data_IF_337696642043
#
_entry.id   IF_337696642043
#
_cell.length_a   1.000
_cell.length_b   1.000
_cell.length_c   1.000
_cell.angle_alpha   90.00
_cell.angle_beta   90.00
_cell.angle_gamma   90.00
#
_symmetry.space_group_name_H-M   'P 1'
#
loop_
_entity.id
_entity.type
_entity.pdbx_description
1 polymer ?
#
# COMPACT_ATOMS: atom_id res chain seq x y z
N UNK A 1 29.64 -17.84 -4.26
CA UNK A 1 30.49 -18.83 -4.70
C UNK A 1 31.18 -17.97 -5.80
N UNK A 2 31.98 -17.22 -5.49
CA UNK A 2 32.44 -16.93 -6.53
C UNK A 2 33.80 -17.17 -7.73
N UNK A 3 33.74 -17.24 -8.71
CA UNK A 3 34.50 -18.10 -9.82
C UNK A 3 35.94 -17.08 -10.08
N UNK A 4 36.63 -16.88 -9.03
CA UNK A 4 37.58 -15.74 -9.06
C UNK A 4 38.82 -16.67 -8.87
N UNK A 5 38.56 -17.88 -8.35
CA UNK A 5 40.30 -19.00 -8.98
C UNK A 5 39.89 -20.35 -9.63
N UNK A 6 39.16 -19.62 -11.04
CA UNK A 6 39.27 -21.05 -11.89
C UNK A 6 40.36 -21.12 -12.70
N UNK A 7 41.38 -21.82 -12.51
CA UNK A 7 42.28 -22.49 -14.21
C UNK A 7 41.50 -23.40 -14.30
N UNK A 8 41.26 -23.08 -15.97
CA UNK A 8 40.51 -23.93 -16.75
C UNK A 8 40.66 -25.58 -16.25
N UNK A 9 40.51 -25.80 -15.32
CA UNK A 9 39.98 -27.33 -14.90
C UNK A 9 38.50 -28.03 -15.01
N UNK A 10 38.51 -29.35 -14.55
CA UNK A 10 37.11 -29.79 -14.97
C UNK A 10 36.38 -30.19 -13.36
N UNK A 11 36.69 -29.40 -12.57
CA UNK A 11 35.64 -29.42 -11.24
C UNK A 11 34.64 -28.23 -11.62
N UNK A 12 34.84 -27.44 -12.80
CA UNK A 12 33.34 -26.49 -12.44
C UNK A 12 32.30 -27.81 -13.88
N UNK A 13 32.86 -28.64 -13.78
CA UNK A 13 31.71 -29.24 -15.15
C UNK A 13 30.61 -30.27 -14.40
N UNK A 14 30.65 -30.66 -13.23
CA UNK A 14 29.29 -31.65 -12.93
C UNK A 14 28.66 -30.56 -11.96
N UNK A 15 29.22 -29.46 -11.31
CA UNK A 15 28.36 -28.74 -10.85
C UNK A 15 27.84 -27.47 -11.60
N UNK A 16 28.13 -27.16 -13.05
CA UNK A 16 27.40 -26.13 -14.02
C UNK A 16 26.52 -27.31 -14.81
N UNK A 17 26.48 -28.95 -14.53
CA UNK A 17 25.35 -29.80 -15.40
C UNK A 17 24.17 -29.72 -14.31
N UNK A 18 24.81 -29.37 -13.13
CA UNK A 18 23.61 -29.40 -12.32
C UNK A 18 23.17 -27.80 -12.18
N UNK A 19 23.25 -27.14 -11.45
CA UNK A 19 23.29 -25.57 -10.98
C UNK A 19 22.68 -24.75 -12.19
N UNK A 20 23.05 -25.17 -13.41
CA UNK A 20 22.86 -23.96 -14.50
C UNK A 20 21.22 -24.61 -14.57
N UNK A 21 21.29 -25.63 -15.29
CA UNK A 21 19.91 -26.25 -15.71
C UNK A 21 18.68 -26.02 -14.36
N UNK A 22 18.83 -26.32 -13.01
CA UNK A 22 18.64 -26.10 -12.11
C UNK A 22 17.48 -24.45 -12.03
N UNK A 23 18.76 -23.51 -12.05
CA UNK A 23 18.42 -22.58 -11.88
C UNK A 23 17.26 -21.65 -13.32
N UNK A 24 17.59 -22.20 -14.42
CA UNK A 24 16.74 -21.88 -15.49
C UNK A 24 15.66 -22.79 -14.88
N UNK A 25 15.37 -23.90 -14.74
CA UNK A 25 13.73 -24.17 -14.43
C UNK A 25 13.23 -23.91 -13.01
N UNK A 26 14.10 -23.18 -12.08
CA UNK A 26 13.51 -22.81 -10.63
C UNK A 26 12.80 -21.32 -11.47
N UNK A 27 13.80 -20.27 -11.93
CA UNK A 27 13.17 -19.48 -13.17
C UNK A 27 12.17 -18.83 -13.93
N UNK A 28 11.82 -20.44 -14.55
CA UNK A 28 10.70 -20.81 -15.30
C UNK A 28 9.13 -20.72 -14.32
N UNK A 29 9.42 -21.85 -12.97
CA UNK A 29 8.85 -22.27 -12.11
C UNK A 29 8.33 -20.69 -11.09
N UNK A 30 9.23 -19.99 -10.93
CA UNK A 30 8.86 -18.88 -10.17
C UNK A 30 8.08 -17.45 -11.55
N UNK A 31 8.53 -17.59 -12.58
CA UNK A 31 7.76 -16.76 -13.69
C UNK A 31 6.15 -17.54 -13.48
N UNK A 32 6.28 -19.03 -14.10
CA UNK A 32 4.67 -19.12 -14.12
C UNK A 32 3.92 -19.24 -12.80
N UNK A 33 4.59 -18.89 -11.77
CA UNK A 33 3.86 -18.51 -10.36
C UNK A 33 3.36 -17.36 -10.45
N UNK A 34 4.38 -16.28 -10.74
CA UNK A 34 4.12 -14.90 -10.63
C UNK A 34 2.99 -14.52 -11.68
N UNK A 35 3.08 -15.28 -12.62
CA UNK A 35 2.03 -15.09 -13.75
C UNK A 35 0.06 -15.50 -13.34
N UNK A 36 0.31 -16.68 -12.98
CA UNK A 36 -1.23 -17.28 -12.23
C UNK A 36 -1.03 -16.56 -11.12
N UNK A 37 -0.78 -15.85 -10.33
CA UNK A 37 -0.86 -15.16 -8.90
C UNK A 37 -1.67 -13.65 -9.68
N UNK A 38 -0.79 -13.20 -10.43
CA UNK A 38 -0.73 -11.78 -10.84
C UNK A 38 -1.95 -11.92 -11.70
N UNK A 39 -2.29 -12.85 -12.52
CA UNK A 39 -3.65 -12.90 -13.84
C UNK A 39 -4.58 -13.21 -12.71
N UNK A 40 -4.45 -13.48 -11.31
CA UNK A 40 -5.99 -14.22 -10.77
C UNK A 40 -6.40 -13.18 -9.77
N UNK A 41 -5.28 -12.49 -9.03
CA UNK A 41 -5.26 -11.14 -8.20
C UNK A 41 -6.85 -10.87 -8.02
N UNK A 42 -7.37 -11.53 -6.93
CA UNK A 42 -9.07 -11.24 -6.53
C UNK A 42 -8.38 -9.76 -5.33
N UNK A 43 -8.87 -8.68 -5.19
CA UNK A 43 -9.23 -7.45 -4.79
C UNK A 43 -10.54 -7.32 -3.56
N UNK A 44 -10.27 -6.90 -2.33
CA UNK A 44 -11.57 -6.95 -1.52
C UNK A 44 -11.78 -5.29 -1.00
N UNK A 45 -12.50 -4.45 -2.19
CA UNK A 45 -12.53 -2.86 -1.73
C UNK A 45 -13.40 -2.65 -0.60
N UNK A 46 -14.14 -3.37 -0.09
CA UNK A 46 -14.57 -3.49 1.11
C UNK A 46 -13.85 -3.68 2.85
N UNK A 47 -12.87 -4.07 2.51
CA UNK A 47 -12.39 -4.76 3.54
C UNK A 47 -11.54 -3.94 3.80
N UNK A 48 -10.76 -3.20 2.22
CA UNK A 48 -9.75 -2.49 2.58
C UNK A 48 -10.44 -1.06 2.87
N UNK A 49 -11.40 -0.77 2.80
CA UNK A 49 -12.19 0.43 3.40
C UNK A 49 -12.34 0.26 4.57
N UNK A 50 -12.85 -0.80 5.48
CA UNK A 50 -13.22 -0.92 6.38
C UNK A 50 -12.00 -0.97 7.32
N UNK A 51 -10.67 -1.31 7.13
CA UNK A 51 -9.94 -1.42 8.04
C UNK A 51 -8.31 -0.02 7.59
N UNK A 52 -9.43 1.19 6.19
CA UNK A 52 -8.70 2.08 6.32
C UNK A 52 -9.81 3.07 7.35
N UNK A 53 -10.89 2.72 7.76
CA UNK A 53 -11.64 3.66 8.39
C UNK A 53 -11.27 3.08 9.95
N UNK A 54 -10.64 2.39 10.44
CA UNK A 54 -10.63 1.75 11.47
C UNK A 54 -9.18 2.64 12.02
N UNK A 55 -8.00 3.20 10.81
CA UNK A 55 -6.87 3.99 11.22
C UNK A 55 -6.57 5.32 11.17
N UNK A 56 -7.56 5.67 9.75
CA UNK A 56 -7.94 7.37 9.28
C UNK A 56 -8.71 8.26 9.93
N UNK A 57 -9.07 7.78 10.98
CA UNK A 57 -9.33 8.87 12.25
C UNK A 57 -8.12 9.22 13.00
N UNK A 58 -7.02 8.57 13.43
CA UNK A 58 -5.64 9.20 14.13
C UNK A 58 -4.91 9.73 12.82
N UNK A 59 -4.86 9.36 11.37
CA UNK A 59 -4.07 9.99 10.63
C UNK A 59 -4.33 11.50 10.06
N UNK A 60 -5.81 11.34 10.28
CA UNK A 60 -6.36 12.81 10.25
C UNK A 60 -6.44 13.99 10.76
N UNK A 61 -5.75 13.87 11.81
CA UNK A 61 -5.66 14.62 13.09
C UNK A 61 -5.42 15.80 13.22
N UNK A 62 -4.34 15.68 12.61
CA UNK A 62 -3.44 17.43 11.64
C UNK A 62 -4.51 18.27 10.34
N UNK A 63 -5.22 17.59 9.88
CA UNK A 63 -6.14 18.13 9.23
C UNK A 63 -7.80 18.85 9.82
N UNK A 64 -7.48 17.99 10.90
CA UNK A 64 -9.06 18.37 11.73
C UNK A 64 -8.20 19.95 12.60
N UNK A 65 -7.19 19.61 13.12
CA UNK A 65 -6.25 20.76 13.60
C UNK A 65 -6.12 22.12 12.84
N UNK A 66 -5.73 21.65 11.52
CA UNK A 66 -5.49 23.08 10.29
C UNK A 66 -7.16 23.68 10.20
N UNK A 67 -8.06 23.44 10.20
CA UNK A 67 -9.27 23.73 9.76
C UNK A 67 -9.90 24.35 11.19
N UNK A 68 -9.51 23.80 12.25
CA UNK A 68 -9.55 24.73 14.01
C UNK A 68 -9.37 26.00 13.80
N UNK A 69 -7.34 26.18 13.00
CA UNK A 69 -6.84 26.66 12.62
C UNK A 69 -7.02 28.21 11.74
N UNK A 70 -7.72 27.74 10.74
CA UNK A 70 -8.32 28.21 9.50
C UNK A 70 -9.76 28.92 9.67
N UNK A 71 -10.23 28.55 10.73
CA UNK A 71 -11.36 28.75 12.13
C UNK A 71 -11.22 29.74 12.55
N UNK A 72 -9.92 29.87 13.19
CA UNK A 72 -9.00 30.83 14.14
C UNK A 72 -9.21 30.60 15.27
N UNK A 73 -9.39 28.91 15.77
CA UNK A 73 -8.74 28.54 17.18
C UNK A 73 -7.49 28.66 16.91
N UNK A 74 -6.43 28.91 18.46
CA UNK A 74 -5.49 28.19 18.41
C UNK A 74 -5.20 26.86 18.79
N UNK A 75 -3.88 26.93 17.68
CA UNK A 75 -3.31 25.90 17.04
C UNK A 75 -2.65 24.60 18.70
N UNK A 76 -2.32 25.16 19.51
CA UNK A 76 -2.03 24.79 20.96
C UNK A 76 -3.31 23.82 21.07
N UNK A 77 -4.39 24.81 21.25
CA UNK A 77 -5.51 24.19 21.87
C UNK A 77 -6.16 23.40 21.38
N UNK A 78 -5.85 23.30 20.11
CA UNK A 78 -6.68 22.07 18.92
C UNK A 78 -5.54 21.37 19.28
N UNK A 79 -4.53 21.08 19.29
CA UNK A 79 -3.60 20.09 19.05
C UNK A 79 -3.86 19.10 20.80
N UNK A 80 -4.23 20.10 21.76
CA UNK A 80 -3.85 19.24 23.01
C UNK A 80 -5.08 18.92 23.28
N UNK A 81 -6.33 19.49 22.52
CA UNK A 81 -7.76 18.39 22.94
C UNK A 81 -7.53 17.49 21.79
N UNK A 82 -7.30 17.33 21.07
CA UNK A 82 -7.02 16.25 19.67
C UNK A 82 -6.40 15.32 20.37
N UNK A 83 -4.94 15.42 20.79
CA UNK A 83 -4.00 14.44 21.72
C UNK A 83 -4.48 13.85 22.78
N UNK A 84 -5.35 14.33 23.86
CA UNK A 84 -5.84 13.95 24.94
C UNK A 84 -6.95 12.95 24.28
N UNK A 85 -8.06 13.01 23.40
CA UNK A 85 -8.88 12.56 22.76
C UNK A 85 -8.30 11.21 21.90
N UNK A 86 -7.25 11.43 21.08
CA UNK A 86 -6.67 10.27 20.47
C UNK A 86 -5.84 9.27 21.67
N UNK A 87 -5.35 9.87 22.93
CA UNK A 87 -5.07 8.86 23.62
C UNK A 87 -6.16 8.20 24.09
N UNK A 88 -7.37 8.23 24.66
CA UNK A 88 -8.73 7.75 24.94
C UNK A 88 -8.80 6.81 24.19
N UNK A 89 -8.97 7.14 22.59
CA UNK A 89 -9.81 6.02 21.73
C UNK A 89 -8.53 5.04 21.19
N UNK A 90 -7.00 5.48 21.55
CA UNK A 90 -6.11 4.89 21.27
C UNK A 90 -5.83 3.33 22.72
N UNK A 91 -6.69 3.92 23.60
CA UNK A 91 -6.72 3.10 25.11
C UNK A 91 -7.79 1.98 24.43
N UNK A 92 -8.71 2.28 24.33
CA UNK A 92 -9.81 2.11 23.47
C UNK A 92 -9.93 0.91 23.02
N UNK A 93 -8.90 0.98 22.02
CA UNK A 93 -8.54 -0.31 21.24
C UNK A 93 -7.67 -0.81 21.44
N UNK A 94 -6.56 -0.30 21.84
CA UNK A 94 -5.15 -1.34 22.46
C UNK A 94 -5.36 -1.76 23.73
N UNK A 95 -6.52 -1.66 24.73
CA UNK A 95 -6.34 -2.04 25.64
C UNK A 95 -7.90 -3.17 25.99
N UNK A 96 -8.91 -2.48 25.28
CA UNK A 96 -10.11 -3.36 25.63
C UNK A 96 -10.69 -3.81 23.82
N UNK A 97 -9.98 -3.52 22.88
CA UNK A 97 -10.24 -4.41 22.13
C UNK A 97 -11.25 -3.84 21.20
N UNK A 98 -11.64 -2.80 21.36
CA UNK A 98 -13.01 -2.04 20.82
C UNK A 98 -12.77 -1.20 19.01
N UNK A 99 -13.73 -1.13 18.71
CA UNK A 99 -13.46 -0.07 17.65
C UNK A 99 -12.70 1.43 17.71
N UNK A 100 -12.20 2.17 16.61
CA UNK A 100 -11.67 3.52 17.29
C UNK A 100 -13.28 4.10 17.36
N UNK A 101 -12.72 5.36 18.40
CA UNK A 101 -14.21 5.90 18.64
C UNK A 101 -13.88 7.19 18.76
N UNK A 102 -12.54 7.64 18.19
CA UNK A 102 -12.20 9.32 18.32
C UNK A 102 -13.21 10.59 17.47
N UNK A 103 -13.62 10.32 16.31
CA UNK A 103 -14.61 11.03 15.92
C UNK A 103 -15.66 11.05 16.52
N UNK A 104 -16.18 10.07 16.94
CA UNK A 104 -17.24 10.15 17.89
C UNK A 104 -17.31 10.94 19.33
N UNK A 105 -15.92 11.17 19.87
CA UNK A 105 -15.27 11.62 20.74
C UNK A 105 -15.35 13.06 20.45
N UNK A 106 -14.24 13.76 19.58
CA UNK A 106 -14.67 15.13 18.26
C UNK A 106 -16.10 15.25 18.22
N UNK A 107 -17.24 14.65 18.21
CA UNK A 107 -18.41 15.29 17.52
C UNK A 107 -19.11 15.14 18.98
N UNK A 108 -18.80 15.11 20.37
CA UNK A 108 -18.93 14.96 21.63
C UNK A 108 -18.53 16.34 22.38
N UNK A 109 -16.99 16.69 21.90
CA UNK A 109 -16.12 17.94 22.65
C UNK A 109 -16.52 19.06 21.66
N UNK A 110 -17.41 20.06 22.73
CA UNK A 110 -17.76 21.52 22.33
C UNK A 110 -16.65 22.29 21.64
N UNK A 111 -15.56 22.06 22.17
CA UNK A 111 -14.25 22.93 21.45
C UNK A 111 -14.44 22.19 19.55
N UNK A 112 -14.37 21.25 19.37
CA UNK A 112 -14.86 20.79 17.94
C UNK A 112 -15.90 21.02 17.47
N UNK A 113 -17.25 21.99 17.78
CA UNK A 113 -18.41 22.32 17.28
C UNK A 113 -18.03 23.00 15.87
N UNK A 114 -17.12 23.96 15.90
CA UNK A 114 -17.17 24.74 14.65
C UNK A 114 -17.05 23.63 13.22
N UNK A 115 -16.47 22.02 13.34
CA UNK A 115 -15.77 21.08 12.36
C UNK A 115 -17.03 20.40 12.51
N UNK A 116 -17.65 20.46 13.43
CA UNK A 116 -18.95 18.95 13.33
C UNK A 116 -19.60 18.43 11.85
N UNK A 117 -20.03 19.59 11.14
CA UNK A 117 -20.68 19.43 9.90
C UNK A 117 -19.83 19.16 8.74
N UNK A 118 -18.30 19.15 8.69
CA UNK A 118 -16.73 18.77 7.71
C UNK A 118 -16.08 17.58 8.06
N UNK A 119 -16.43 17.21 9.48
CA UNK A 119 -15.69 16.21 9.77
C UNK A 119 -15.47 14.97 8.95
N UNK A 120 -16.79 14.27 8.36
CA UNK A 120 -17.23 13.24 7.80
C UNK A 120 -16.58 13.08 6.25
N UNK A 121 -16.68 14.65 5.81
CA UNK A 121 -16.08 15.18 4.47
C UNK A 121 -14.35 15.26 4.60
N UNK A 122 -14.16 15.51 5.89
CA UNK A 122 -12.29 15.56 6.38
C UNK A 122 -11.83 14.01 6.19
N UNK A 123 -12.74 12.90 6.48
CA UNK A 123 -11.99 11.72 6.55
C UNK A 123 -12.59 11.02 5.03
N UNK A 124 -12.60 11.58 3.87
CA UNK A 124 -12.93 10.73 2.58
C UNK A 124 -11.00 9.92 2.29
N UNK A 125 -11.38 8.95 2.44
CA UNK A 125 -9.80 7.91 2.36
C UNK A 125 -9.37 8.89 0.92
N UNK A 126 -10.03 9.16 -0.26
CA UNK A 126 -9.45 10.11 -1.65
C UNK A 126 -8.25 11.40 -1.06
N UNK A 127 -8.38 12.10 -0.12
CA UNK A 127 -7.80 13.62 0.41
C UNK A 127 -6.64 12.85 1.14
N UNK A 128 -6.73 11.42 1.15
CA UNK A 128 -4.56 10.51 1.87
C UNK A 128 -4.32 10.35 0.69
N UNK A 129 -4.19 10.21 -0.66
CA UNK A 129 -3.48 9.19 -1.05
C UNK A 129 -2.02 10.06 -2.14
N UNK A 130 -2.21 11.36 -1.77
CA UNK A 130 -1.51 12.43 -2.35
C UNK A 130 -1.20 12.30 -4.04
N UNK A 131 -0.24 11.63 -4.51
CA UNK A 131 0.20 12.36 -5.81
C UNK A 131 -0.08 10.47 -6.96
N UNK A 132 -0.38 9.83 -5.48
CA UNK A 132 -0.22 7.81 -6.01
C UNK A 132 -0.97 7.44 -7.51
N UNK A 133 -2.30 7.96 -7.72
CA UNK A 133 -2.71 8.44 -8.93
C UNK A 133 -1.89 8.31 -10.10
N UNK A 134 -1.25 9.57 -10.38
CA UNK A 134 -0.65 10.42 -11.13
C UNK A 134 0.75 9.94 -11.08
N UNK A 135 1.61 9.26 -10.52
CA UNK A 135 2.33 8.44 -9.92
C UNK A 135 2.28 7.87 -10.80
N UNK A 136 1.17 6.20 -10.85
CA UNK A 136 0.80 5.41 -11.16
C UNK A 136 0.62 5.16 -13.10
N UNK A 137 -0.02 6.26 -13.16
CA UNK A 137 -0.53 6.88 -14.38
C UNK A 137 0.80 7.01 -15.86
N UNK A 138 1.38 7.65 -14.23
CA UNK A 138 3.00 8.17 -15.20
C UNK A 138 3.80 7.20 -15.66
N UNK A 139 4.03 6.05 -14.46
CA UNK A 139 4.65 5.29 -14.65
C UNK A 139 4.19 4.03 -15.41
N UNK A 140 3.42 3.50 -15.32
CA UNK A 140 2.28 2.12 -16.11
C UNK A 140 1.45 2.37 -17.49
N UNK A 141 0.98 3.95 -17.31
CA UNK A 141 -0.09 4.09 -18.54
C UNK A 141 0.81 4.52 -19.48
N UNK A 142 -0.04 4.89 -20.83
CA UNK A 142 0.34 5.31 -22.28
C UNK A 142 1.69 6.43 -22.37
N UNK A 143 2.51 5.69 -22.44
CA UNK A 143 3.82 5.99 -23.00
C UNK A 143 5.14 6.32 -22.04
N UNK A 144 4.26 5.79 -20.83
CA UNK A 144 4.87 5.53 -19.48
C UNK A 144 6.36 4.39 -19.44
N UNK A 145 6.90 4.39 -18.35
CA UNK A 145 8.21 3.69 -18.10
C UNK A 145 7.94 2.10 -18.67
N UNK A 146 7.21 1.79 -18.33
CA UNK A 146 6.85 0.25 -18.55
C UNK A 146 6.57 -0.31 -19.60
N UNK A 147 5.31 0.58 -20.54
CA UNK A 147 4.98 0.25 -21.52
C UNK A 147 6.06 0.56 -22.79
N UNK A 148 7.56 1.15 -22.15
CA UNK A 148 8.59 1.55 -23.80
C UNK A 148 9.30 0.17 -22.75
N UNK A 149 9.53 -0.39 -21.47
CA UNK A 149 10.00 -0.99 -21.57
C UNK A 149 9.85 -2.44 -21.87
N UNK A 150 8.32 -2.99 -22.19
CA UNK A 150 7.59 -3.97 -23.01
C UNK A 150 7.83 -3.87 -24.50
N UNK A 151 7.96 -2.48 -25.15
CA UNK A 151 8.25 -2.76 -26.34
C UNK A 151 8.48 -3.52 -27.26
N UNK A 152 9.55 -3.94 -26.85
CA UNK A 152 10.50 -5.40 -27.77
C UNK A 152 9.19 -6.66 -27.60
N UNK A 153 8.54 -6.90 -26.41
CA UNK A 153 8.17 -7.99 -26.14
C UNK A 153 6.10 -8.35 -26.21
N UNK A 154 6.16 -7.23 -27.02
CA UNK A 154 4.63 -7.17 -27.41
C UNK A 154 4.09 -8.28 -28.09
N UNK A 155 5.07 -9.00 -28.75
CA UNK A 155 4.19 -10.17 -29.88
C UNK A 155 4.46 -11.10 -28.57
N UNK A 156 5.41 -11.57 -27.64
CA UNK A 156 5.56 -12.47 -26.59
C UNK A 156 4.04 -12.31 -25.51
N UNK A 157 3.79 -10.89 -24.94
CA UNK A 157 2.90 -10.44 -24.44
C UNK A 157 1.56 -10.98 -25.25
N UNK A 158 1.32 -10.43 -26.45
CA UNK A 158 -0.07 -10.71 -27.36
C UNK A 158 -0.26 -12.38 -27.46
N UNK A 159 0.77 -13.06 -27.05
CA UNK A 159 0.76 -14.35 -28.02
C UNK A 159 0.65 -15.36 -26.58
N UNK A 160 0.84 -14.58 -25.47
CA UNK A 160 1.14 -15.72 -24.17
C UNK A 160 -0.47 -15.62 -23.15
N UNK A 161 -0.82 -16.80 -23.05
CA UNK A 161 -1.74 -17.63 -22.02
C UNK A 161 -1.90 -17.08 -20.75
N UNK A 162 -2.37 -16.77 -19.85
CA UNK A 162 -2.12 -17.21 -18.49
C UNK A 162 -2.13 -18.25 -18.08
N UNK A 163 -0.78 -18.67 -17.39
CA UNK A 163 -0.68 -19.82 -16.51
C UNK A 163 -1.52 -20.57 -15.83
N UNK A 164 -2.31 -21.44 -16.26
CA UNK A 164 -3.32 -22.78 -15.15
C UNK A 164 -2.01 -23.19 -14.26
N UNK A 165 -2.05 -23.05 -13.35
CA UNK A 165 -0.98 -24.02 -12.33
C UNK A 165 -1.97 -25.62 -11.73
N UNK A 166 -2.09 -26.22 -12.33
CA UNK A 166 -2.93 -27.65 -12.06
C UNK A 166 -2.22 -27.69 -10.59
N UNK A 167 -3.00 -27.63 -9.62
CA UNK A 167 -2.94 -28.15 -8.12
C UNK A 167 -3.40 -29.86 -8.01
#
# INVERSE_FOLDING_TARGET
>A
MTYNAQWRTLDDSAIRRITIPEIFLCADAICMTLDNVASGLVVYPARIHSRLMEELPFMATENIIMKLVALGKSRQDAHEEIRVLSHQASDVVKKQGLQNDLIERIKRTEFFKPVWGEIDGMLDPKNFTGRSAEQVERYCGPGGEVEKALEPYQKHINASKVVELTV
#
